data_IF_057040881075
#
_entry.id   IF_057040881075
#
_cell.length_a   1.000
_cell.length_b   1.000
_cell.length_c   1.000
_cell.angle_alpha   90.00
_cell.angle_beta   90.00
_cell.angle_gamma   90.00
#
_symmetry.space_group_name_H-M   'P 1'
#
loop_
_entity.id
_entity.type
_entity.pdbx_description
1 polymer ?
#
# COMPACT_ATOMS: atom_id res chain seq x y z
N UNK A 1 3.68 24.16 -54.59
CA UNK A 1 2.42 25.51 -54.01
C UNK A 1 3.50 26.29 -52.97
N UNK A 2 3.08 27.68 -53.32
CA UNK A 2 3.37 28.61 -52.55
C UNK A 2 2.68 28.24 -51.13
N UNK A 3 3.77 29.02 -50.32
CA UNK A 3 2.72 29.40 -48.76
C UNK A 3 0.98 29.27 -48.64
N UNK A 4 0.88 30.75 -49.01
CA UNK A 4 -0.80 30.88 -49.56
C UNK A 4 -1.71 29.83 -49.76
N UNK A 5 -1.04 29.18 -51.04
CA UNK A 5 -1.88 28.04 -51.59
C UNK A 5 -1.74 26.60 -50.61
N UNK A 6 -1.01 26.70 -49.71
CA UNK A 6 -0.86 25.96 -48.93
C UNK A 6 -1.95 25.84 -48.05
N UNK A 7 -2.16 27.04 -47.56
CA UNK A 7 -3.23 27.71 -46.63
C UNK A 7 -4.37 27.39 -47.03
N UNK A 8 -4.87 27.75 -47.79
CA UNK A 8 -6.03 28.11 -48.96
C UNK A 8 -6.06 26.19 -48.73
N UNK A 9 -5.47 25.33 -49.28
CA UNK A 9 -6.00 24.14 -49.24
C UNK A 9 -5.88 23.71 -47.97
N UNK A 10 -4.84 23.24 -46.83
CA UNK A 10 -4.68 22.56 -45.84
C UNK A 10 -5.38 23.87 -44.48
N UNK A 11 -6.98 24.03 -44.45
CA UNK A 11 -7.47 24.28 -43.15
C UNK A 11 -7.16 24.44 -41.76
N UNK A 12 -6.60 23.88 -41.64
CA UNK A 12 -5.62 23.37 -40.40
C UNK A 12 -4.52 24.26 -39.93
N UNK A 13 -3.57 24.99 -41.18
CA UNK A 13 -2.42 25.94 -41.19
C UNK A 13 -2.87 26.88 -40.78
N UNK A 14 -3.24 27.47 -39.51
CA UNK A 14 -3.71 28.61 -39.12
C UNK A 14 -2.21 30.26 -39.29
N UNK A 15 -2.66 30.74 -38.93
CA UNK A 15 -2.00 32.17 -39.21
C UNK A 15 -1.32 32.50 -37.97
N UNK A 16 -1.53 31.58 -37.19
CA UNK A 16 -0.48 31.53 -35.32
C UNK A 16 0.54 30.58 -36.07
N UNK A 17 0.49 29.28 -36.42
CA UNK A 17 1.24 28.28 -37.15
C UNK A 17 2.05 29.15 -38.33
N UNK A 18 1.75 29.99 -39.13
CA UNK A 18 2.61 30.61 -40.36
C UNK A 18 3.57 31.69 -39.76
N UNK A 19 2.69 32.01 -38.55
CA UNK A 19 3.83 33.47 -37.91
C UNK A 19 4.78 32.41 -37.26
N UNK A 20 4.85 31.75 -36.28
CA UNK A 20 5.04 31.00 -35.87
C UNK A 20 6.82 30.21 -36.78
N UNK A 21 6.64 29.46 -37.78
CA UNK A 21 7.27 28.76 -38.39
C UNK A 21 8.02 29.83 -39.29
N UNK A 22 7.59 31.18 -40.32
CA UNK A 22 7.97 32.26 -40.73
C UNK A 22 9.30 32.93 -39.44
N UNK A 23 9.22 32.78 -38.15
CA UNK A 23 9.85 33.44 -37.24
C UNK A 23 11.06 32.55 -37.18
N UNK A 24 10.86 31.04 -36.78
CA UNK A 24 12.16 30.23 -36.83
C UNK A 24 12.90 29.78 -38.09
N UNK A 25 12.59 30.72 -38.79
CA UNK A 25 13.51 30.54 -40.25
C UNK A 25 12.97 28.81 -41.12
N UNK A 26 11.55 28.34 -40.62
CA UNK A 26 11.10 27.21 -41.35
C UNK A 26 10.08 27.20 -42.47
N UNK A 27 10.55 27.33 -43.42
CA UNK A 27 9.70 26.87 -44.82
C UNK A 27 8.57 25.98 -44.26
N UNK A 28 7.16 26.31 -44.73
CA UNK A 28 6.03 25.74 -44.52
C UNK A 28 6.39 24.22 -45.41
N UNK A 29 6.66 24.62 -46.59
CA UNK A 29 7.01 23.24 -47.92
C UNK A 29 7.78 22.87 -47.52
N UNK A 30 8.68 22.70 -46.80
CA UNK A 30 9.75 22.17 -46.50
C UNK A 30 9.30 20.79 -45.30
N UNK A 31 8.23 21.75 -44.34
CA UNK A 31 7.89 21.10 -43.07
C UNK A 31 6.76 20.02 -43.66
N UNK A 32 5.66 20.16 -44.83
CA UNK A 32 4.62 19.44 -45.25
C UNK A 32 5.14 18.13 -46.16
N UNK A 33 6.68 18.74 -46.71
CA UNK A 33 7.05 17.45 -47.45
C UNK A 33 8.48 16.43 -46.49
N UNK A 34 8.23 16.85 -45.04
CA UNK A 34 8.84 16.14 -44.61
C UNK A 34 7.80 15.14 -43.90
N UNK A 35 6.92 15.75 -43.33
CA UNK A 35 5.92 15.25 -43.07
C UNK A 35 4.85 14.26 -43.88
N UNK A 36 4.99 14.44 -45.03
CA UNK A 36 4.32 13.41 -46.21
C UNK A 36 5.18 12.57 -46.81
N UNK A 37 6.07 12.00 -46.92
CA UNK A 37 7.44 11.65 -47.65
C UNK A 37 8.52 11.05 -46.81
N UNK A 38 8.74 11.52 -45.82
CA UNK A 38 9.66 10.98 -44.84
C UNK A 38 8.70 9.71 -44.24
N UNK A 39 9.72 8.92 -43.48
CA UNK A 39 9.09 7.84 -42.72
C UNK A 39 8.96 8.80 -41.10
N UNK A 40 8.06 7.70 -40.51
CA UNK A 40 7.65 8.41 -38.91
C UNK A 40 8.77 8.07 -38.18
N UNK A 41 9.47 8.62 -37.47
CA UNK A 41 9.84 7.44 -36.30
C UNK A 41 9.44 7.53 -34.67
N UNK A 42 9.18 6.81 -33.81
CA UNK A 42 9.73 7.09 -32.68
C UNK A 42 10.75 6.62 -32.15
N UNK A 43 11.63 7.96 -31.27
CA UNK A 43 12.90 7.67 -30.77
C UNK A 43 13.09 8.56 -30.04
N UNK A 44 14.73 8.33 -28.98
CA UNK A 44 15.11 9.04 -27.95
C UNK A 44 15.84 10.15 -28.96
N UNK A 45 15.48 11.21 -28.29
CA UNK A 45 16.22 12.66 -28.78
C UNK A 45 17.91 13.00 -28.62
N UNK A 46 18.47 13.40 -29.46
CA UNK A 46 19.84 13.74 -29.44
C UNK A 46 20.53 13.49 -28.00
N UNK A 47 19.78 13.67 -26.49
CA UNK A 47 20.59 14.10 -25.41
C UNK A 47 19.69 12.42 -24.51
N UNK A 48 19.09 11.64 -25.90
CA UNK A 48 18.41 10.25 -24.64
C UNK A 48 17.69 10.54 -24.19
N UNK A 49 17.09 11.87 -23.34
CA UNK A 49 16.41 12.01 -22.17
C UNK A 49 14.80 12.16 -22.23
N UNK A 50 14.31 11.95 -23.86
CA UNK A 50 12.99 12.24 -23.90
C UNK A 50 12.80 11.58 -25.07
N UNK A 51 11.87 10.84 -25.60
CA UNK A 51 11.13 10.08 -26.41
C UNK A 51 10.52 11.28 -27.30
N UNK A 52 10.77 11.38 -28.52
CA UNK A 52 9.84 12.37 -29.36
C UNK A 52 9.27 11.66 -30.58
N UNK A 53 8.65 11.66 -31.48
CA UNK A 53 7.85 11.25 -32.58
C UNK A 53 7.90 12.52 -33.56
N UNK A 54 8.37 11.94 -35.04
CA UNK A 54 8.69 13.19 -35.58
C UNK A 54 9.05 12.46 -37.12
N UNK A 55 8.70 13.18 -37.95
CA UNK A 55 9.40 12.87 -39.51
C UNK A 55 10.64 12.50 -39.16
N UNK A 56 11.69 11.39 -39.87
CA UNK A 56 12.86 11.23 -39.84
C UNK A 56 13.52 12.34 -40.74
N UNK A 57 14.26 13.51 -40.09
CA UNK A 57 15.18 14.75 -40.46
C UNK A 57 16.48 14.55 -40.02
N UNK A 58 17.14 12.51 -39.94
CA UNK A 58 18.03 12.88 -39.34
C UNK A 58 18.30 12.65 -37.98
N UNK A 59 19.14 13.04 -37.10
CA UNK A 59 20.04 13.16 -36.09
C UNK A 59 19.29 12.77 -34.90
N UNK A 60 19.18 11.90 -34.41
CA UNK A 60 18.17 11.21 -33.34
C UNK A 60 19.65 9.61 -32.17
N UNK A 61 19.39 10.11 -31.21
CA UNK A 61 20.20 9.14 -30.60
C UNK A 61 19.41 7.73 -30.55
N UNK A 62 18.59 7.26 -30.73
CA UNK A 62 17.86 5.81 -30.60
C UNK A 62 16.63 6.13 -31.28
N UNK A 63 16.55 5.54 -32.89
CA UNK A 63 15.55 4.58 -33.06
C UNK A 63 14.73 3.51 -31.94
N UNK A 64 13.72 3.81 -31.75
CA UNK A 64 12.67 2.51 -31.21
C UNK A 64 12.47 1.56 -32.50
N UNK A 65 11.21 3.29 -33.51
CA UNK A 65 10.73 2.33 -34.47
C UNK A 65 10.42 3.16 -35.59
N UNK A 66 10.44 2.30 -36.77
CA UNK A 66 9.76 3.39 -37.99
C UNK A 66 8.51 2.64 -38.48
N UNK A 67 7.46 3.30 -39.00
CA UNK A 67 5.89 3.90 -38.95
C UNK A 67 5.60 4.57 -40.44
N UNK A 68 4.42 3.57 -40.96
CA UNK A 68 4.02 3.90 -42.00
C UNK A 68 3.18 5.15 -42.04
N UNK A 69 2.67 4.98 -40.76
CA UNK A 69 1.40 5.86 -40.24
C UNK A 69 1.18 6.62 -38.78
N UNK A 70 1.12 8.20 -39.40
CA UNK A 70 1.32 9.42 -37.88
C UNK A 70 0.47 8.14 -36.46
N UNK A 71 -0.79 7.81 -37.22
CA UNK A 71 -1.82 6.98 -36.26
C UNK A 71 -0.82 5.57 -35.41
N UNK A 72 -0.08 4.80 -36.20
CA UNK A 72 0.35 4.09 -35.60
C UNK A 72 1.81 4.11 -34.49
N UNK A 73 2.63 4.97 -35.67
CA UNK A 73 3.63 6.00 -34.60
C UNK A 73 3.22 6.79 -33.21
N UNK A 74 1.98 7.38 -33.89
CA UNK A 74 1.61 8.24 -32.33
C UNK A 74 1.22 6.79 -30.98
N UNK A 75 0.62 6.19 -31.67
CA UNK A 75 0.00 4.36 -30.55
C UNK A 75 1.62 4.43 -29.41
N UNK A 76 2.99 3.74 -30.72
CA UNK A 76 4.01 3.41 -30.30
C UNK A 76 4.11 4.09 -29.19
N UNK A 77 4.69 5.49 -29.75
CA UNK A 77 5.11 6.70 -28.83
C UNK A 77 4.17 6.93 -27.72
N UNK A 78 3.11 6.59 -27.18
CA UNK A 78 2.09 6.51 -26.31
C UNK A 78 2.82 5.69 -25.18
N UNK A 79 2.54 4.38 -26.19
CA UNK A 79 2.57 3.17 -25.52
C UNK A 79 4.13 2.70 -24.47
N UNK A 80 5.60 3.88 -25.29
CA UNK A 80 6.67 3.58 -24.96
C UNK A 80 6.87 4.82 -23.75
N UNK A 81 6.32 5.80 -23.70
CA UNK A 81 5.82 7.09 -22.74
C UNK A 81 4.92 6.85 -21.89
N UNK A 82 4.45 6.14 -21.81
CA UNK A 82 3.61 5.30 -20.36
C UNK A 82 4.52 4.36 -19.86
N UNK A 83 4.85 3.21 -20.58
CA UNK A 83 6.14 2.39 -20.61
C UNK A 83 7.12 2.84 -19.51
N UNK A 84 8.02 3.91 -20.18
CA UNK A 84 9.14 4.61 -19.56
C UNK A 84 8.28 5.67 -17.76
N UNK A 85 6.81 5.90 -18.24
CA UNK A 85 6.76 6.32 -17.04
C UNK A 85 6.77 5.64 -16.17
N UNK A 86 6.11 4.86 -16.09
CA UNK A 86 5.42 3.14 -15.41
C UNK A 86 7.17 2.86 -14.73
N UNK A 87 8.43 2.64 -15.65
CA UNK A 87 9.06 2.49 -15.23
C UNK A 87 9.80 2.91 -14.06
N UNK A 88 9.89 4.66 -14.00
CA UNK A 88 10.56 5.37 -13.26
C UNK A 88 9.83 5.59 -11.98
N UNK A 89 7.86 5.18 -11.51
CA UNK A 89 7.19 5.46 -10.68
C UNK A 89 7.83 3.89 -9.90
N UNK A 90 7.65 3.37 -10.63
CA UNK A 90 7.76 1.48 -10.35
C UNK A 90 9.69 1.21 -9.40
N UNK A 91 10.63 2.09 -9.98
CA UNK A 91 11.63 1.92 -10.00
C UNK A 91 11.79 2.84 -8.41
N UNK A 92 11.21 4.31 -8.75
CA UNK A 92 10.99 5.03 -7.19
C UNK A 92 10.89 4.13 -6.12
N UNK A 93 9.44 3.81 -6.08
CA UNK A 93 8.97 2.90 -5.21
C UNK A 93 9.77 1.66 -4.81
N UNK A 94 10.06 0.82 -5.46
CA UNK A 94 10.81 -0.21 -4.83
C UNK A 94 11.92 -0.22 -3.95
N UNK A 95 12.79 1.25 -4.72
CA UNK A 95 14.00 2.32 -4.01
C UNK A 95 13.52 2.43 -2.84
N UNK A 96 12.27 2.93 -2.83
CA UNK A 96 12.02 3.73 -1.19
C UNK A 96 11.61 2.34 -0.27
N UNK A 97 10.86 1.45 -0.98
CA UNK A 97 10.35 0.20 0.01
C UNK A 97 11.71 -0.50 0.19
N UNK A 98 12.87 -0.83 -0.56
CA UNK A 98 14.05 -1.42 -0.09
C UNK A 98 14.86 -1.14 1.05
N UNK A 99 15.00 0.33 0.56
CA UNK A 99 15.79 1.31 1.87
C UNK A 99 14.88 1.27 2.84
N UNK A 100 13.78 1.17 3.17
CA UNK A 100 12.91 1.28 4.67
C UNK A 100 13.18 -0.06 5.29
N UNK A 101 13.39 -0.93 4.56
CA UNK A 101 13.48 -2.45 4.85
C UNK A 101 14.90 -2.49 5.26
N UNK A 102 15.46 -2.13 4.83
CA UNK A 102 17.07 -1.86 5.00
C UNK A 102 17.38 -1.53 6.38
N UNK A 103 17.09 -0.36 6.52
CA UNK A 103 16.89 0.47 7.53
C UNK A 103 16.25 -0.42 8.78
N UNK A 104 15.28 -0.44 8.84
CA UNK A 104 14.55 -1.72 10.30
C UNK A 104 15.25 -3.09 10.43
N UNK A 105 16.11 -3.67 8.93
CA UNK A 105 16.52 -5.25 9.25
C UNK A 105 18.07 -4.45 9.96
N UNK A 106 19.03 -3.49 9.45
CA UNK A 106 19.93 -2.74 10.06
C UNK A 106 19.62 -2.00 11.68
N UNK A 107 18.64 -2.21 11.84
CA UNK A 107 18.33 -1.19 13.31
C UNK A 107 18.41 -2.64 14.07
N UNK A 108 17.56 -3.76 13.44
CA UNK A 108 17.62 -4.86 13.97
C UNK A 108 18.45 -6.11 14.73
N UNK A 109 19.39 -5.95 13.57
CA UNK A 109 20.81 -6.68 13.12
C UNK A 109 21.62 -6.10 14.76
N UNK A 110 22.04 -5.08 14.56
CA UNK A 110 22.72 -4.28 15.55
C UNK A 110 22.10 -4.52 16.78
N UNK A 111 21.09 -3.81 17.28
CA UNK A 111 20.58 -5.21 18.48
C UNK A 111 20.75 -6.25 18.82
N UNK A 112 20.24 -7.16 18.06
CA UNK A 112 20.68 -8.82 18.14
C UNK A 112 22.37 -9.04 18.27
N UNK A 113 23.37 -8.03 17.27
CA UNK A 113 25.03 -8.04 17.78
C UNK A 113 25.18 -7.30 18.92
N UNK A 114 24.30 -6.41 19.47
CA UNK A 114 24.74 -5.95 20.70
C UNK A 114 24.79 -6.85 22.50
N UNK A 115 23.84 -7.74 21.93
CA UNK A 115 23.17 -8.93 22.88
C UNK A 115 24.39 -10.09 22.54
N UNK A 116 24.45 -10.31 20.87
CA UNK A 116 25.38 -11.66 20.86
C UNK A 116 27.17 -11.04 21.48
N UNK A 117 27.51 -9.97 21.76
CA UNK A 117 28.92 -9.45 21.75
C UNK A 117 28.59 -9.51 23.51
N UNK A 118 27.82 -8.90 24.21
CA UNK A 118 27.71 -8.95 25.75
C UNK A 118 27.74 -11.08 25.96
N UNK A 119 28.03 -11.61 25.31
CA UNK A 119 28.31 -13.25 25.22
C UNK A 119 26.72 -13.84 26.24
N UNK A 120 26.41 -15.37 26.49
CA UNK A 120 25.55 -15.80 27.15
C UNK A 120 26.09 -15.40 28.92
N UNK A 121 24.95 -15.37 29.42
CA UNK A 121 25.04 -15.46 31.05
C UNK A 121 24.80 -16.65 31.50
N UNK A 122 24.66 -17.95 30.78
CA UNK A 122 24.40 -19.01 31.49
C UNK A 122 25.47 -19.41 32.56
N UNK A 123 26.39 -19.48 32.51
CA UNK A 123 27.71 -19.45 33.01
C UNK A 123 27.45 -18.93 34.97
N UNK A 124 27.19 -17.69 34.11
CA UNK A 124 26.81 -16.81 35.52
C UNK A 124 26.40 -17.17 36.18
N UNK A 125 24.96 -17.01 35.84
CA UNK A 125 23.47 -18.02 36.70
C UNK A 125 23.99 -19.53 37.09
N UNK A 126 24.20 -20.28 36.05
CA UNK A 126 24.69 -21.78 36.73
C UNK A 126 25.29 -21.43 38.13
N UNK A 127 26.37 -20.95 38.18
CA UNK A 127 27.49 -20.07 39.23
C UNK A 127 26.96 -20.02 40.14
N UNK A 128 25.55 -18.83 40.30
CA UNK A 128 24.74 -18.56 41.36
C UNK A 128 24.05 -19.77 41.96
N UNK A 129 23.64 -20.80 41.51
CA UNK A 129 22.84 -21.62 41.60
C UNK A 129 23.88 -22.02 42.57
N UNK A 130 25.03 -22.57 41.70
CA UNK A 130 26.20 -23.60 42.44
C UNK A 130 26.57 -23.19 44.31
N UNK A 131 26.58 -21.81 44.17
CA UNK A 131 26.60 -20.86 45.11
C UNK A 131 25.58 -20.88 46.32
N UNK A 132 24.74 -20.53 45.83
CA UNK A 132 23.44 -21.08 46.61
C UNK A 132 22.93 -22.64 47.47
N UNK A 133 23.13 -23.57 46.60
CA UNK A 133 23.58 -24.62 47.34
C UNK A 133 24.38 -25.19 48.44
N UNK A 134 25.70 -24.30 47.81
CA UNK A 134 26.62 -24.35 48.66
C UNK A 134 27.16 -23.89 50.42
N UNK A 135 25.61 -22.21 50.36
CA UNK A 135 25.61 -22.04 51.14
C UNK A 135 23.95 -22.12 51.85
N UNK A 136 23.47 -23.51 51.72
CA UNK A 136 21.51 -23.90 51.52
C UNK A 136 21.48 -23.46 53.16
N UNK A 137 21.99 -23.99 54.15
CA UNK A 137 22.05 -23.50 55.52
C UNK A 137 21.60 -21.91 56.03
N UNK A 138 22.57 -21.04 54.78
CA UNK A 138 22.50 -19.72 55.31
C UNK A 138 21.00 -19.28 54.88
N UNK A 139 20.41 -19.58 53.94
CA UNK A 139 19.27 -19.24 53.17
C UNK A 139 18.33 -19.52 53.65
N UNK A 140 17.01 -18.87 54.40
CA UNK A 140 15.62 -18.40 54.87
C UNK A 140 14.65 -18.02 54.07
N UNK A 141 13.30 -18.41 53.94
CA UNK A 141 12.27 -17.68 53.22
C UNK A 141 12.34 -15.98 54.01
N UNK A 142 12.11 -15.30 52.97
CA UNK A 142 11.96 -13.92 53.30
C UNK A 142 13.60 -13.13 52.92
N UNK A 143 14.45 -13.78 52.52
CA UNK A 143 15.41 -13.21 52.02
C UNK A 143 15.47 -12.58 50.50
N UNK A 144 15.73 -11.30 50.70
CA UNK A 144 16.00 -10.55 48.98
C UNK A 144 17.81 -10.38 48.67
N UNK A 145 18.41 -10.98 49.51
CA UNK A 145 19.47 -11.52 49.04
C UNK A 145 20.68 -11.85 49.62
N UNK A 146 21.61 -12.99 49.22
CA UNK A 146 22.51 -13.12 49.80
C UNK A 146 24.32 -12.77 49.54
N UNK A 147 25.05 -12.31 49.99
CA UNK A 147 26.45 -12.77 50.03
C UNK A 147 27.07 -13.62 49.98
N UNK A 148 27.87 -14.23 49.18
CA UNK A 148 28.45 -15.14 48.90
C UNK A 148 29.87 -15.34 48.34
N UNK A 149 30.42 -16.29 48.96
CA UNK A 149 32.59 -16.17 47.91
C UNK A 149 32.54 -16.91 46.89
N UNK A 150 32.44 -16.46 46.13
CA UNK A 150 32.78 -17.15 44.63
C UNK A 150 34.08 -18.21 45.12
N UNK A 151 34.51 -19.04 43.95
CA UNK A 151 35.58 -20.13 43.87
C UNK A 151 36.71 -19.58 43.73
N UNK A 152 36.91 -18.29 43.52
CA UNK A 152 38.38 -17.34 43.80
C UNK A 152 38.40 -16.25 44.78
N UNK A 153 37.41 -16.38 45.84
CA UNK A 153 36.97 -15.52 47.13
C UNK A 153 36.64 -14.02 47.03
N UNK A 154 36.43 -13.68 46.25
CA UNK A 154 35.17 -12.72 45.42
C UNK A 154 34.17 -12.39 46.30
N UNK A 155 33.85 -11.38 46.87
CA UNK A 155 32.49 -11.43 47.36
C UNK A 155 31.15 -11.19 46.13
N UNK A 156 30.48 -11.60 46.00
CA UNK A 156 29.42 -12.06 45.11
C UNK A 156 27.97 -11.80 45.68
N UNK A 157 26.96 -11.16 45.18
CA UNK A 157 25.92 -10.81 45.71
C UNK A 157 25.01 -10.97 45.21
N UNK A 158 23.58 -12.00 45.10
CA UNK A 158 23.31 -12.97 44.76
C UNK A 158 21.78 -12.48 44.90
N UNK A 159 20.60 -12.11 44.18
CA UNK A 159 19.35 -11.69 44.67
C UNK A 159 18.29 -12.48 44.58
N UNK A 160 17.62 -12.44 45.14
CA UNK A 160 16.56 -13.80 45.56
C UNK A 160 15.06 -13.42 45.77
N UNK A 161 14.13 -14.22 45.19
CA UNK A 161 12.65 -13.89 45.74
C UNK A 161 12.02 -14.17 46.92
N UNK A 162 12.09 -13.21 47.89
CA UNK A 162 11.69 -13.27 48.91
C UNK A 162 10.51 -14.09 49.61
N UNK A 163 9.32 -14.35 48.43
CA UNK A 163 8.34 -15.41 48.72
C UNK A 163 8.52 -16.57 47.74
N UNK A 164 9.37 -17.11 47.40
CA UNK A 164 10.21 -18.13 46.97
C UNK A 164 10.84 -18.91 48.51
N UNK A 165 10.97 -20.77 48.16
CA UNK A 165 11.64 -20.99 49.31
C UNK A 165 13.24 -20.97 48.98
N UNK A 166 13.92 -21.26 49.60
CA UNK A 166 15.31 -21.16 49.43
C UNK A 166 16.01 -22.60 48.06
N UNK A 167 15.31 -23.70 48.13
CA UNK A 167 15.22 -24.58 46.61
C UNK A 167 14.60 -23.97 45.72
N UNK A 168 13.44 -23.05 45.71
CA UNK A 168 12.82 -22.42 44.94
C UNK A 168 13.64 -21.27 43.89
N UNK A 169 14.38 -20.74 45.01
CA UNK A 169 15.27 -19.99 44.49
C UNK A 169 16.56 -20.05 43.85
N UNK A 170 17.04 -21.26 44.34
CA UNK A 170 18.43 -22.13 43.85
C UNK A 170 17.81 -22.71 42.51
N UNK A 171 16.57 -23.28 42.20
CA UNK A 171 16.00 -24.00 40.98
C UNK A 171 15.67 -22.86 39.91
N UNK A 172 15.42 -21.82 40.51
CA UNK A 172 14.58 -20.91 39.56
C UNK A 172 16.40 -20.24 38.73
N UNK A 173 17.66 -20.21 40.06
CA UNK A 173 18.85 -19.74 38.71
C UNK A 173 19.11 -20.62 37.97
N UNK A 174 18.35 -22.20 38.11
CA UNK A 174 19.26 -23.01 36.83
C UNK A 174 18.26 -22.97 35.79
N UNK A 175 17.23 -22.79 36.16
CA UNK A 175 16.34 -22.81 34.99
C UNK A 175 16.20 -21.10 34.45
N UNK A 176 16.84 -20.12 34.67
CA UNK A 176 17.53 -18.95 33.73
C UNK A 176 18.59 -19.57 33.46
N UNK A 177 20.17 -19.87 33.67
CA UNK A 177 20.41 -20.07 32.79
C UNK A 177 20.51 -21.16 31.52
N UNK A 178 19.59 -22.32 31.81
CA UNK A 178 18.99 -23.06 30.84
C UNK A 178 18.56 -22.36 29.68
N UNK A 179 17.48 -21.47 30.36
CA UNK A 179 16.38 -20.26 30.21
C UNK A 179 17.49 -19.41 28.53
N UNK A 180 18.25 -19.07 29.36
CA UNK A 180 19.62 -17.92 28.54
C UNK A 180 20.31 -18.62 27.63
N UNK A 181 21.08 -19.72 27.74
CA UNK A 181 21.51 -20.53 26.63
C UNK A 181 20.40 -20.55 25.68
N UNK A 182 19.49 -21.13 25.82
CA UNK A 182 18.34 -21.12 24.67
C UNK A 182 18.05 -19.92 24.03
N UNK A 183 17.89 -18.68 24.92
CA UNK A 183 17.50 -17.88 24.25
C UNK A 183 19.01 -17.27 23.37
N UNK A 184 20.24 -17.17 24.01
CA UNK A 184 21.48 -16.97 23.32
C UNK A 184 21.77 -17.56 22.37
N UNK A 185 21.38 -19.14 21.68
CA UNK A 185 21.27 -19.33 20.68
C UNK A 185 20.31 -19.13 19.59
N UNK A 186 19.10 -19.11 20.03
CA UNK A 186 18.11 -18.49 19.29
C UNK A 186 18.80 -16.90 18.88
N UNK A 187 19.22 -15.88 19.29
CA UNK A 187 19.38 -14.65 19.34
C UNK A 187 20.43 -14.84 18.22
N UNK A 188 21.56 -15.71 18.05
CA UNK A 188 22.55 -15.81 16.93
C UNK A 188 22.23 -16.31 16.08
N UNK A 189 20.90 -17.60 15.76
CA UNK A 189 20.43 -18.00 14.77
C UNK A 189 19.13 -16.93 13.66
N UNK A 190 18.84 -16.29 14.97
CA UNK A 190 17.93 -15.58 14.56
C UNK A 190 18.53 -13.87 13.69
N UNK A 191 20.18 -13.94 14.28
CA UNK A 191 20.72 -12.63 13.62
C UNK A 191 21.30 -13.60 12.09
N UNK A 192 21.90 -14.44 12.13
CA UNK A 192 22.41 -14.97 10.73
C UNK A 192 21.10 -15.21 9.72
N UNK A 193 20.18 -15.30 10.12
CA UNK A 193 18.96 -15.40 9.31
C UNK A 193 18.37 -13.88 8.59
N UNK A 194 18.52 -13.03 9.60
CA UNK A 194 18.25 -11.31 9.53
C UNK A 194 19.14 -10.71 8.48
N UNK A 195 20.41 -11.92 8.62
CA UNK A 195 21.58 -10.86 8.08
C UNK A 195 21.51 -11.37 6.70
N UNK A 196 21.28 -12.41 6.28
CA UNK A 196 21.34 -13.37 5.17
C UNK A 196 20.06 -12.27 3.95
N UNK A 197 19.15 -12.06 4.74
CA UNK A 197 17.97 -11.61 4.13
C UNK A 197 18.27 -9.75 3.70
N UNK A 198 18.74 -9.31 4.51
CA UNK A 198 19.56 -8.00 4.63
C UNK A 198 20.41 -7.93 3.14
N UNK A 199 21.36 -8.81 3.28
CA UNK A 199 22.40 -8.95 1.99
C UNK A 199 21.44 -8.99 1.11
N UNK A 200 20.26 -10.29 0.77
CA UNK A 200 19.99 -9.89 -0.14
C UNK A 200 19.48 -8.90 -0.82
N UNK A 201 18.43 -7.86 0.28
CA UNK A 201 18.01 -6.90 0.18
C UNK A 201 19.14 -5.93 -0.37
N UNK A 202 20.17 -6.25 -0.18
CA UNK A 202 21.34 -4.83 -0.71
C UNK A 202 21.71 -4.93 -1.70
N UNK A 203 21.83 -6.36 -2.12
CA UNK A 203 22.05 -7.16 -3.68
C UNK A 203 21.03 -6.09 -4.56
N UNK A 204 19.78 -6.34 -4.07
CA UNK A 204 18.31 -5.79 -4.69
C UNK A 204 18.68 -4.40 -5.25
N UNK A 205 19.13 -3.72 -3.89
CA UNK A 205 19.06 -2.50 -3.91
C UNK A 205 20.02 -2.09 -4.77
N UNK A 206 21.49 -2.50 -4.91
CA UNK A 206 22.42 -2.62 -6.01
C UNK A 206 21.65 -2.52 -7.66
N UNK A 207 21.32 -3.58 -7.84
CA UNK A 207 20.74 -3.93 -8.72
C UNK A 207 19.49 -2.86 -9.44
N UNK A 208 18.45 -2.20 -8.65
CA UNK A 208 17.46 -0.98 -8.62
C UNK A 208 18.41 -0.05 -8.62
N UNK A 209 19.92 0.28 -8.95
CA UNK A 209 20.35 1.43 -9.05
C UNK A 209 21.00 1.34 -10.54
N UNK A 210 20.40 0.21 -11.29
CA UNK A 210 20.90 0.29 -12.77
C UNK A 210 19.65 0.18 -13.63
N UNK A 211 20.01 0.71 -15.04
CA UNK A 211 18.35 0.62 -15.64
C UNK A 211 18.06 -0.82 -15.90
N UNK A 212 16.46 -0.68 -15.26
CA UNK A 212 15.97 -2.07 -15.81
C UNK A 212 14.57 -2.11 -16.27
N UNK A 213 14.36 -2.85 -16.84
CA UNK A 213 13.00 -2.90 -18.01
C UNK A 213 12.13 -2.79 -17.52
N UNK A 214 10.69 -2.82 -17.51
CA UNK A 214 9.41 -2.82 -16.82
C UNK A 214 9.10 -4.43 -16.57
N UNK A 215 9.56 -5.39 -17.13
CA UNK A 215 9.24 -6.94 -16.60
C UNK A 215 10.53 -7.30 -15.48
N UNK A 216 11.68 -6.59 -15.38
CA UNK A 216 12.42 -7.20 -14.35
C UNK A 216 11.60 -6.34 -13.15
N UNK A 217 11.37 -5.19 -13.22
CA UNK A 217 10.87 -4.43 -11.93
C UNK A 217 9.65 -5.03 -11.56
N UNK A 218 9.16 -5.69 -12.30
CA UNK A 218 7.46 -6.39 -11.42
C UNK A 218 8.20 -7.66 -11.26
N UNK A 219 8.91 -8.27 -11.60
CA UNK A 219 9.45 -9.69 -11.09
C UNK A 219 9.86 -9.64 -10.16
N UNK A 220 10.78 -8.16 -9.94
CA UNK A 220 11.22 -7.25 -7.79
C UNK A 220 9.95 -7.24 -7.12
N UNK A 221 9.19 -6.19 -7.89
CA UNK A 221 7.83 -6.10 -7.30
C UNK A 221 7.10 -7.58 -6.39
N UNK A 222 7.26 -8.58 -7.12
CA UNK A 222 6.12 -10.16 -6.59
C UNK A 222 7.68 -10.78 -6.28
N UNK A 223 8.68 -10.81 -6.24
CA UNK A 223 9.59 -11.22 -5.11
C UNK A 223 9.63 -10.58 -3.51
N UNK A 224 9.27 -9.16 -3.70
CA UNK A 224 9.39 -8.33 -2.53
C UNK A 224 7.89 -8.28 -1.98
N UNK A 225 6.69 -8.42 -2.84
CA UNK A 225 5.81 -8.87 -1.86
C UNK A 225 4.88 -7.75 -2.05
N UNK A 226 5.10 -6.66 -2.75
CA UNK A 226 4.51 -5.48 -2.55
C UNK A 226 3.74 -5.07 -3.37
N UNK A 227 3.03 -6.60 -3.88
CA UNK A 227 1.73 -6.87 -4.53
C UNK A 227 0.78 -7.11 -2.83
N UNK A 228 0.50 -6.00 -2.36
CA UNK A 228 -0.83 -6.01 -1.52
C UNK A 228 -0.88 -4.70 -0.95
N UNK A 229 0.18 -3.12 -1.52
CA UNK A 229 0.22 -2.09 -0.84
C UNK A 229 0.27 -1.18 -2.28
N UNK A 230 0.49 -1.76 -3.75
CA UNK A 230 0.23 -0.52 -4.58
C UNK A 230 -0.91 -0.73 -5.37
N UNK A 231 -2.29 -1.49 -5.39
CA UNK A 231 -3.17 -1.00 -5.32
C UNK A 231 -4.37 -0.17 -4.45
N UNK A 232 -3.54 -0.09 -3.48
CA UNK A 232 -3.72 1.70 -3.38
C UNK A 232 -2.42 3.17 -3.07
N UNK A 233 -2.48 3.02 -4.72
CA UNK A 233 -2.09 4.40 -5.09
C UNK A 233 -2.67 4.74 -6.44
N UNK A 234 -3.67 4.13 -6.99
CA UNK A 234 -4.79 4.74 -7.56
C UNK A 234 -5.69 5.41 -6.82
N UNK A 235 -5.41 6.66 -6.72
CA UNK A 235 -6.49 7.81 -6.48
C UNK A 235 -7.40 7.93 -7.27
N UNK A 236 -7.66 7.84 -8.28
CA UNK A 236 -8.40 8.28 -9.38
C UNK A 236 -10.15 7.58 -8.95
N UNK A 237 -9.84 5.77 -8.45
CA UNK A 237 -11.36 5.20 -8.47
C UNK A 237 -11.54 4.33 -7.47
N UNK A 238 -11.78 5.06 -6.57
CA UNK A 238 -12.59 4.02 -5.49
C UNK A 238 -12.77 2.93 -5.50
N UNK A 239 -12.03 1.94 -5.33
CA UNK A 239 -12.67 0.51 -5.12
C UNK A 239 -13.64 -0.14 -4.30
N UNK A 240 -14.67 0.40 -5.24
CA UNK A 240 -16.40 0.19 -4.79
C UNK A 240 -17.00 -0.07 -5.92
N UNK A 241 -18.13 -0.49 -5.71
CA UNK A 241 -19.16 -0.59 -6.95
C UNK A 241 -19.81 0.95 -6.28
N UNK A 242 -19.72 1.85 -7.96
CA UNK A 242 -20.14 3.24 -7.78
C UNK A 242 -21.61 2.95 -8.65
N UNK A 243 -22.56 3.75 -8.03
CA UNK A 243 -23.73 3.82 -9.02
C UNK A 243 -23.98 5.20 -9.00
N UNK A 244 -24.98 5.67 -10.04
CA UNK A 244 -25.01 6.93 -9.77
C UNK A 244 -26.87 7.00 -10.08
N UNK A 245 -27.32 7.62 -8.61
CA UNK A 245 -28.79 7.81 -8.91
C UNK A 245 -29.58 9.08 -9.60
N UNK A 246 -30.38 8.85 -10.56
CA UNK A 246 -31.19 10.34 -11.62
C UNK A 246 -30.08 11.20 -11.52
N UNK A 247 -28.70 10.79 -11.90
CA UNK A 247 -28.06 11.39 -13.01
C UNK A 247 -27.15 12.50 -11.97
N UNK A 248 -27.31 12.35 -10.41
CA UNK A 248 -27.21 12.97 -9.89
C UNK A 248 -26.08 12.10 -8.06
N UNK A 249 -26.57 11.34 -8.19
CA UNK A 249 -26.55 10.99 -6.22
C UNK A 249 -26.01 9.78 -6.42
N UNK A 250 -24.25 10.26 -6.31
CA UNK A 250 -23.42 8.90 -5.51
C UNK A 250 -23.48 8.26 -4.79
N UNK A 251 -23.94 6.96 -5.45
CA UNK A 251 -24.20 5.84 -3.96
C UNK A 251 -23.03 4.43 -4.45
N UNK A 252 -22.09 4.12 -3.23
CA UNK A 252 -20.96 3.32 -2.78
C UNK A 252 -21.47 2.08 -2.14
N UNK A 253 -21.16 0.77 -2.66
CA UNK A 253 -21.05 -0.24 -2.17
C UNK A 253 -19.62 -0.81 -2.03
N UNK A 254 -20.05 -1.41 -0.73
CA UNK A 254 -18.75 -2.42 -0.12
C UNK A 254 -18.48 -3.78 -0.87
N UNK A 255 -17.52 -4.03 -1.30
CA UNK A 255 -17.49 -5.18 -2.14
C UNK A 255 -17.14 -6.52 -0.89
N UNK A 256 -16.70 -6.47 -0.07
CA UNK A 256 -16.60 -7.55 1.16
C UNK A 256 -16.07 -6.84 2.54
N UNK A 257 -15.94 -7.43 3.63
CA UNK A 257 -15.82 -7.14 4.99
C UNK A 257 -14.93 -5.94 4.89
N UNK A 258 -13.46 -5.82 4.53
CA UNK A 258 -12.52 -5.11 4.54
C UNK A 258 -12.78 -3.67 3.87
N UNK A 259 -13.56 -3.75 2.81
CA UNK A 259 -13.76 -2.79 2.12
C UNK A 259 -14.95 -2.23 2.43
N UNK A 260 -15.83 -2.34 3.19
CA UNK A 260 -16.91 -1.86 3.94
C UNK A 260 -16.50 -1.34 5.29
N UNK A 261 -15.07 -1.50 5.76
CA UNK A 261 -14.19 -0.56 6.80
C UNK A 261 -14.10 0.06 6.21
N UNK A 262 -13.39 0.35 5.11
CA UNK A 262 -12.33 1.41 4.01
C UNK A 262 -13.75 2.16 3.60
N UNK A 263 -15.17 1.63 3.68
CA UNK A 263 -15.81 2.81 2.98
C UNK A 263 -16.47 3.43 3.80
N UNK A 264 -16.42 2.86 4.80
CA UNK A 264 -17.28 3.51 6.03
C UNK A 264 -17.05 4.14 6.63
N UNK A 265 -15.46 3.95 7.55
CA UNK A 265 -14.48 4.69 8.31
C UNK A 265 -13.74 5.51 7.75
N UNK A 266 -12.93 5.33 6.38
CA UNK A 266 -12.11 6.34 5.29
C UNK A 266 -12.64 6.93 4.35
N UNK A 267 -13.43 6.57 3.60
CA UNK A 267 -14.22 7.33 2.13
C UNK A 267 -15.28 8.13 2.80
N UNK A 268 -16.11 7.99 3.65
CA UNK A 268 -17.14 8.29 4.12
C UNK A 268 -16.93 9.54 4.92
N UNK A 269 -17.87 10.73 4.85
CA UNK A 269 -17.75 12.09 5.32
C UNK A 269 -19.12 11.94 6.43
N UNK A 270 -18.33 13.10 7.31
CA UNK A 270 -19.50 12.91 8.29
C UNK A 270 -20.79 12.74 8.46
N UNK A 271 -21.41 13.74 7.31
CA UNK A 271 -22.57 13.59 6.64
C UNK A 271 -23.38 12.86 5.82
N UNK A 272 -22.60 12.21 5.06
CA UNK A 272 -23.25 10.63 4.20
C UNK A 272 -24.14 9.87 4.77
N UNK A 273 -25.15 9.63 4.17
CA UNK A 273 -25.90 8.94 4.52
C UNK A 273 -25.29 7.09 4.57
N UNK A 274 -25.68 6.46 5.64
CA UNK A 274 -25.09 4.88 5.40
C UNK A 274 -26.02 4.02 5.77
N UNK A 275 -25.97 2.74 5.10
CA UNK A 275 -27.21 1.91 4.86
C UNK A 275 -26.80 0.63 5.07
N UNK A 276 -27.26 -0.20 5.68
CA UNK A 276 -26.85 -1.81 5.94
C UNK A 276 -28.20 -2.92 5.76
N UNK A 277 -28.56 -3.68 5.75
CA UNK A 277 -29.70 -4.54 5.83
C UNK A 277 -29.68 -5.27 7.21
N UNK A 278 -30.39 -5.26 7.49
CA UNK A 278 -30.78 -5.28 9.47
C UNK A 278 -30.90 -6.77 9.74
N UNK A 279 -30.24 -7.09 10.64
CA UNK A 279 -29.91 -8.77 11.21
C UNK A 279 -29.27 -9.68 10.64
N UNK A 280 -28.73 -9.45 9.11
CA UNK A 280 -28.39 -10.10 7.87
C UNK A 280 -26.66 -9.82 7.99
N UNK A 281 -25.98 -10.57 7.27
CA UNK A 281 -24.56 -10.32 6.15
C UNK A 281 -24.83 -9.70 5.28
N UNK A 282 -24.24 -8.65 4.99
CA UNK A 282 -24.62 -7.38 3.83
C UNK A 282 -23.11 -6.76 3.11
N UNK A 283 -23.38 -5.93 2.41
CA UNK A 283 -22.28 -4.81 2.07
C UNK A 283 -22.80 -3.20 2.82
N UNK A 284 -21.74 -2.81 3.13
CA UNK A 284 -22.20 -1.35 3.79
C UNK A 284 -22.85 -0.52 2.61
N UNK A 285 -23.29 0.32 2.36
CA UNK A 285 -23.44 1.27 1.15
C UNK A 285 -23.60 2.75 1.95
N UNK A 286 -22.99 3.55 1.38
CA UNK A 286 -22.65 5.12 1.55
C UNK A 286 -23.19 6.08 0.13
N UNK A 287 -24.49 6.91 0.44
CA UNK A 287 -24.44 8.03 -0.48
C UNK A 287 -23.91 9.21 0.09
N UNK A 288 -22.84 9.47 -0.53
CA UNK A 288 -22.49 10.68 -0.36
C UNK A 288 -22.90 11.76 -1.04
N UNK A 289 -23.55 13.11 0.35
CA UNK A 289 -23.82 13.89 0.38
C UNK A 289 -22.75 15.02 0.26
N UNK A 290 -22.50 15.99 -1.08
CA UNK A 290 -21.66 16.90 -1.25
C UNK A 290 -21.97 18.02 -1.32
N UNK A 291 -23.43 18.68 -0.41
CA UNK A 291 -23.53 19.59 0.13
C UNK A 291 -24.55 19.16 1.18
N UNK A 292 -24.02 19.38 2.35
CA UNK A 292 -24.82 18.95 3.45
C UNK A 292 -26.18 19.73 3.59
N UNK A 293 -26.12 21.09 3.02
CA UNK A 293 -27.27 21.73 3.19
C UNK A 293 -28.57 21.20 2.15
N UNK A 294 -28.36 20.37 1.55
CA UNK A 294 -29.02 19.95 0.34
C UNK A 294 -29.93 18.74 1.37
N UNK A 295 -31.35 18.77 1.00
CA UNK A 295 -32.26 17.88 1.55
C UNK A 295 -32.20 16.61 0.32
N UNK A 296 -32.01 15.34 0.64
CA UNK A 296 -32.00 14.55 -0.16
C UNK A 296 -33.02 13.60 -0.03
N UNK A 297 -33.89 13.97 -1.70
CA UNK A 297 -35.32 13.41 -1.83
C UNK A 297 -35.58 12.24 -1.17
N UNK A 298 -36.57 11.59 -0.49
CA UNK A 298 -36.57 10.60 0.55
C UNK A 298 -36.67 9.26 -0.59
N UNK A 299 -37.24 9.32 -1.89
CA UNK A 299 -37.10 7.99 -3.16
C UNK A 299 -35.92 8.35 -3.25
N UNK A 300 -34.85 9.00 -3.16
CA UNK A 300 -32.98 8.96 -3.57
C UNK A 300 -32.62 7.57 -2.16
N UNK A 301 -33.38 8.04 -0.88
CA UNK A 301 -32.99 7.00 0.06
C UNK A 301 -33.56 6.05 -0.04
N UNK A 302 -34.71 5.96 -0.39
CA UNK A 302 -35.52 4.15 -0.65
C UNK A 302 -34.90 3.57 -2.05
N UNK A 303 -34.27 4.06 -2.71
CA UNK A 303 -33.41 3.50 -3.61
C UNK A 303 -32.36 3.07 -3.22
N UNK A 304 -31.83 3.49 -2.45
CA UNK A 304 -29.98 3.42 -1.74
C UNK A 304 -30.27 2.39 -1.07
N UNK A 305 -31.54 2.01 -0.57
CA UNK A 305 -31.91 1.15 0.58
C UNK A 305 -31.99 0.06 0.07
N UNK A 306 -32.72 0.04 -1.33
CA UNK A 306 -33.34 -1.04 -2.13
C UNK A 306 -31.97 -1.79 -2.66
N UNK A 307 -30.53 -0.93 -2.93
CA UNK A 307 -29.77 -1.47 -3.65
C UNK A 307 -28.68 -2.26 -1.90
N UNK A 308 -28.97 -1.26 -0.55
CA UNK A 308 -27.92 -2.58 0.30
C UNK A 308 -28.35 -3.57 0.61
N UNK A 309 -30.05 -3.79 0.50
CA UNK A 309 -30.66 -4.97 0.66
C UNK A 309 -30.47 -5.70 -0.60
N UNK A 310 -30.34 -5.23 -1.94
CA UNK A 310 -29.77 -6.04 -2.79
C UNK A 310 -28.70 -6.86 -2.83
N UNK A 311 -27.43 -6.21 -2.34
CA UNK A 311 -25.80 -6.85 -1.92
C UNK A 311 -25.95 -7.49 -0.54
N UNK A 312 -26.86 -8.02 -0.03
CA UNK A 312 -27.14 -8.84 1.31
C UNK A 312 -27.35 -10.04 1.73
N UNK A 313 -27.12 -10.59 1.93
CA UNK A 313 -28.02 -12.36 2.35
C UNK A 313 -29.80 -11.97 2.28
N UNK A 314 -30.54 -10.79 2.27
CA UNK A 314 -32.34 -10.56 1.97
C UNK A 314 -32.18 -10.21 0.67
N UNK A 315 -31.39 -10.37 0.00
CA UNK A 315 -31.35 -10.34 -1.41
C UNK A 315 -32.87 -11.02 -2.46
N UNK A 316 -33.24 -12.19 -1.80
CA UNK A 316 -34.51 -12.92 -2.25
C UNK A 316 -35.90 -12.82 -1.28
N UNK A 317 -35.66 -11.27 -0.26
CA UNK A 317 -36.78 -11.09 0.52
C UNK A 317 -38.00 -10.43 -0.37
N UNK A 318 -39.21 -11.04 -0.15
CA UNK A 318 -40.12 -9.83 -0.83
C UNK A 318 -40.42 -8.06 -0.39
N UNK A 319 -39.71 -8.06 1.18
CA UNK A 319 -39.44 -7.06 1.24
C UNK A 319 -38.18 -6.80 2.94
N UNK A 320 -37.10 -5.99 2.71
CA UNK A 320 -36.06 -6.28 3.52
C UNK A 320 -36.16 -4.97 4.36
N UNK A 321 -36.22 -4.85 5.91
CA UNK A 321 -35.34 -3.86 6.54
C UNK A 321 -34.40 -4.06 6.12
N UNK A 322 -33.95 -1.93 6.02
CA UNK A 322 -32.45 -1.54 6.31
C UNK A 322 -32.36 -0.70 7.01
N UNK A 323 -31.33 -0.35 7.62
CA UNK A 323 -31.29 0.50 8.50
C UNK A 323 -30.35 1.27 8.01
N UNK A 324 -30.68 2.41 8.11
CA UNK A 324 -29.67 3.84 7.87
C UNK A 324 -29.51 5.05 8.82
N UNK A 325 -28.49 5.65 8.66
CA UNK A 325 -28.19 6.82 9.34
C UNK A 325 -27.26 7.53 9.16
N UNK A 326 -26.98 8.96 9.38
CA UNK A 326 -25.42 9.79 8.89
C UNK A 326 -24.28 8.55 9.48
N UNK A 327 -23.22 8.53 8.21
CA UNK A 327 -21.84 8.56 8.66
C UNK A 327 -21.34 8.29 10.49
N UNK A 328 -21.63 9.58 10.75
CA UNK A 328 -21.50 10.40 12.42
C UNK A 328 -21.66 9.44 12.96
N UNK A 329 -22.86 8.66 13.07
CA UNK A 329 -23.43 7.72 14.24
C UNK A 329 -23.00 6.03 13.84
N UNK A 330 -21.80 5.94 13.08
CA UNK A 330 -21.51 4.61 12.50
C UNK A 330 -20.63 4.88 13.13
N UNK A 331 -20.05 3.97 14.38
CA UNK A 331 -18.76 3.91 14.94
C UNK A 331 -18.10 2.59 15.45
N UNK A 332 -16.51 2.35 15.00
CA UNK A 332 -15.83 1.07 14.80
C UNK A 332 -15.34 0.90 16.79
N UNK A 333 -15.55 0.21 17.40
CA UNK A 333 -14.78 0.05 19.04
C UNK A 333 -13.30 -0.92 18.50
N UNK A 334 -12.80 -0.65 19.59
CA UNK A 334 -11.25 -1.07 18.97
C UNK A 334 -11.32 -2.86 19.61
N UNK A 335 -10.63 -3.31 18.70
CA UNK A 335 -11.12 -5.16 19.02
C UNK A 335 -12.23 -5.69 17.91
N UNK A 336 -13.46 -5.19 16.98
CA UNK A 336 -14.29 -5.28 16.01
C UNK A 336 -13.70 -6.10 15.55
N UNK A 337 -14.35 -7.00 14.88
CA UNK A 337 -13.99 -7.97 13.27
C UNK A 337 -14.03 -6.80 12.50
N UNK A 338 -13.11 -7.52 11.30
CA UNK A 338 -13.96 -6.26 10.04
C UNK A 338 -15.34 -6.23 9.16
N UNK A 339 -15.39 -5.36 8.89
CA UNK A 339 -17.14 -5.05 8.68
C UNK A 339 -18.03 -4.84 9.57
N UNK A 340 -17.58 -4.85 11.24
CA UNK A 340 -18.33 -4.81 12.36
C UNK A 340 -18.50 -3.64 12.86
N UNK A 341 -19.51 -2.70 12.90
CA UNK A 341 -19.94 -1.17 13.33
C UNK A 341 -20.81 -1.38 14.26
N UNK A 342 -20.69 -0.58 14.90
CA UNK A 342 -22.12 -0.26 15.95
C UNK A 342 -23.12 1.43 15.41
N UNK A 343 -24.49 1.26 15.48
CA UNK A 343 -25.22 2.52 15.51
C UNK A 343 -25.58 2.90 16.44
N UNK A 344 -25.05 4.41 16.63
CA UNK A 344 -25.59 5.41 17.97
C UNK A 344 -26.82 5.63 17.51
N UNK A 345 -27.29 5.98 16.79
CA UNK A 345 -28.61 6.41 16.17
C UNK A 345 -28.78 5.03 14.94
N UNK A 346 -30.04 5.06 14.76
CA UNK A 346 -30.60 4.37 13.09
C UNK A 346 -31.94 4.81 12.81
N UNK A 347 -32.41 4.97 11.88
CA UNK A 347 -34.28 4.60 11.28
C UNK A 347 -33.75 3.54 10.25
N UNK A 348 -35.35 3.37 10.22
CA UNK A 348 -35.02 2.00 9.57
C UNK A 348 -36.13 2.34 8.00
N UNK A 349 -35.96 1.85 7.24
CA UNK A 349 -36.78 1.55 5.72
C UNK A 349 -36.95 -0.02 5.07
N UNK A 350 -38.03 -0.32 4.87
CA UNK A 350 -38.63 -1.42 4.29
C UNK A 350 -39.05 -1.13 2.81
N UNK A 351 -37.58 -1.87 1.87
CA UNK A 351 -37.66 -1.79 0.87
C UNK A 351 -37.30 -3.15 0.19
N UNK A 352 -37.46 -3.83 -1.18
CA UNK A 352 -37.72 -4.49 -2.15
C UNK A 352 -36.33 -4.52 -2.52
N UNK A 353 -35.92 -5.86 -2.08
CA UNK A 353 -33.92 -6.04 -2.68
C UNK A 353 -34.04 -6.07 -4.34
N UNK A 354 -33.36 -4.43 -4.91
CA UNK A 354 -33.57 -4.58 -5.75
C UNK A 354 -32.31 -3.46 -6.31
N UNK A 355 -32.24 -3.26 -7.92
CA UNK A 355 -31.54 -2.20 -8.24
C UNK A 355 -32.13 -1.25 -9.41
N UNK A 356 -32.62 -0.46 -8.51
CA UNK A 356 -33.93 0.25 -9.17
C UNK A 356 -33.56 0.72 -10.43
N UNK A 357 -34.83 1.48 -11.10
CA UNK A 357 -34.54 1.76 -12.30
C UNK A 357 -34.05 3.00 -12.25
N UNK A 358 -33.19 4.26 -12.86
CA UNK A 358 -32.84 5.15 -13.11
C UNK A 358 -31.30 5.17 -12.24
N UNK A 359 -30.83 4.07 -11.63
CA UNK A 359 -29.48 3.42 -11.19
C UNK A 359 -28.28 3.38 -12.31
N UNK A 360 -27.48 3.91 -12.80
CA UNK A 360 -26.49 3.66 -13.67
C UNK A 360 -25.10 3.41 -13.10
N UNK A 361 -24.49 2.23 -13.59
CA UNK A 361 -23.41 1.42 -12.91
C UNK A 361 -22.04 2.21 -13.61
N UNK A 362 -21.06 2.34 -13.08
CA UNK A 362 -19.78 3.31 -13.17
C UNK A 362 -18.94 2.71 -12.78
N UNK A 363 -18.21 1.55 -14.26
CA UNK A 363 -17.35 1.10 -14.20
C UNK A 363 -15.85 1.36 -13.82
#
# INVERSE_FOLDING_TARGET
MNNEELTSRYKFIDRKMKTEFLENGVELKSLITDILFNEIIVAKDKSGASLIFQPYTGEVAEIIGKYDSYQEAMNAYLSNYYSLSKEKVLTATLKKHVAGELERMSAKLNNLKSRIEKGSREKEYANYGNLLLMNISALKKGLDKIEAKDMEGNNVTIKLDPKLSPQKNIDRYFEKAKSEKIEYEKSIELYNELKNKYDILKELDEKLNKELTLEELQTIEKQLGIKKKMEMQDKSRPNFRHFIIDGKYNVYVGKDSKNNDELTLRFAKQNDYWFHARSVSGSHVVLRTDNPKEVVPKSVLKKAASIAAFYSKAKTAGLAPVSYTFKKYVVKKKGMEPGKVALLKEEVLLVKPEIPPGCEVVD
#
